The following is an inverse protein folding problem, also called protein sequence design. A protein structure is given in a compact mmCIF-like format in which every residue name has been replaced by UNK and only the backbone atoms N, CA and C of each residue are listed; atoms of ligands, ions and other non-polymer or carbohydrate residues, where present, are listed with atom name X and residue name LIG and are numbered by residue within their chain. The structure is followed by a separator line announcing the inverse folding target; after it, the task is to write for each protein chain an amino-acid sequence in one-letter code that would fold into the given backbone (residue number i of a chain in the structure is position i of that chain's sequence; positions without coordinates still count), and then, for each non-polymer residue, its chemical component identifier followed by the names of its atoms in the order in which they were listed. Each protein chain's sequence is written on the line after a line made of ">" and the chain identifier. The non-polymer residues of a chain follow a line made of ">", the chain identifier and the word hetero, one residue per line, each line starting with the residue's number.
data_IF_438175762766
#
_entry.id   IF_438175762766
#
_cell.length_a   1.000
_cell.length_b   1.000
_cell.length_c   1.000
_cell.angle_alpha   90.00
_cell.angle_beta   90.00
_cell.angle_gamma   90.00
#
_symmetry.space_group_name_H-M   'P 1'
#
loop_
_entity.id
_entity.type
_entity.pdbx_description
1 polymer ?
#
# COMPACT_ATOMS: atom_id res chain seq x y z
N UNK A 1 0.43 44.94 -34.62
CA UNK A 1 1.31 43.85 -34.82
C UNK A 1 2.00 43.67 -33.30
N UNK A 2 2.02 42.46 -32.98
CA UNK A 2 2.90 41.93 -31.59
C UNK A 2 1.94 41.11 -30.66
N UNK A 3 1.71 39.66 -30.98
CA UNK A 3 1.92 38.71 -30.42
C UNK A 3 1.30 38.04 -29.04
N UNK A 4 0.33 37.52 -29.08
CA UNK A 4 -0.15 36.54 -28.29
C UNK A 4 0.87 35.54 -27.38
N UNK A 5 1.33 35.66 -26.42
CA UNK A 5 2.44 35.17 -25.56
C UNK A 5 1.52 33.76 -25.50
N UNK A 6 1.55 32.65 -26.07
CA UNK A 6 0.89 31.44 -25.77
C UNK A 6 2.02 30.26 -24.41
N UNK A 7 1.35 30.88 -23.33
CA UNK A 7 1.86 29.67 -22.69
C UNK A 7 1.80 27.89 -23.15
N UNK A 8 2.65 27.06 -23.24
CA UNK A 8 3.24 26.14 -23.02
C UNK A 8 3.53 25.56 -21.84
N UNK A 9 2.76 25.15 -20.89
CA UNK A 9 3.17 24.05 -20.04
C UNK A 9 3.32 22.55 -20.53
N UNK A 10 4.48 22.39 -20.22
CA UNK A 10 4.45 20.93 -20.36
C UNK A 10 4.33 20.00 -18.96
N UNK A 11 2.12 19.04 -19.80
CA UNK A 11 2.57 18.31 -19.20
C UNK A 11 3.30 16.79 -19.20
N UNK A 12 4.34 16.79 -18.57
CA UNK A 12 5.16 15.20 -18.80
C UNK A 12 4.66 14.85 -17.06
N UNK A 13 3.43 13.74 -17.18
CA UNK A 13 2.97 12.84 -16.30
C UNK A 13 2.50 11.51 -16.84
N UNK A 14 2.96 11.42 -18.29
CA UNK A 14 2.61 9.61 -18.76
C UNK A 14 3.03 8.74 -18.18
N UNK A 15 4.22 8.94 -17.61
CA UNK A 15 5.69 7.84 -17.67
C UNK A 15 5.02 6.87 -16.20
N UNK A 16 4.45 6.97 -15.18
CA UNK A 16 4.60 6.64 -13.78
C UNK A 16 3.12 5.20 -13.84
N UNK A 17 2.01 5.49 -14.77
CA UNK A 17 0.96 3.95 -15.23
C UNK A 17 1.47 2.85 -15.93
N UNK A 18 2.31 3.04 -16.83
CA UNK A 18 2.80 2.08 -17.61
C UNK A 18 4.19 1.07 -16.63
N UNK A 19 4.51 1.32 -15.91
CA UNK A 19 5.97 0.73 -14.66
C UNK A 19 5.12 0.04 -14.07
N UNK A 20 3.72 0.58 -13.07
CA UNK A 20 3.12 0.00 -12.00
C UNK A 20 2.62 -0.88 -12.39
N UNK A 21 2.08 -1.11 -13.66
CA UNK A 21 1.09 -2.36 -14.16
C UNK A 21 2.14 -3.12 -14.76
N UNK A 22 3.36 -2.77 -15.24
CA UNK A 22 3.99 -4.14 -15.57
C UNK A 22 5.08 -4.55 -14.10
N UNK A 23 5.11 -3.83 -12.82
CA UNK A 23 5.83 -4.44 -11.38
C UNK A 23 4.35 -5.15 -11.67
N UNK A 24 3.18 -4.76 -11.39
CA UNK A 24 1.94 -6.19 -10.91
C UNK A 24 1.88 -7.11 -11.42
N UNK A 25 2.27 -7.17 -12.94
CA UNK A 25 1.93 -8.57 -13.38
C UNK A 25 3.30 -9.21 -13.34
N UNK A 26 4.47 -8.42 -12.85
CA UNK A 26 5.70 -9.17 -12.90
C UNK A 26 5.53 -9.80 -10.76
N UNK A 27 4.50 -9.12 -10.20
CA UNK A 27 4.63 -9.16 -8.75
C UNK A 27 4.46 -10.68 -8.33
N UNK A 28 5.11 -11.50 -7.82
CA UNK A 28 5.13 -12.74 -7.13
C UNK A 28 5.05 -12.34 -5.63
N UNK A 29 3.99 -12.27 -4.67
CA UNK A 29 3.95 -12.38 -3.27
C UNK A 29 4.29 -14.15 -2.62
N UNK A 30 4.71 -15.25 -3.75
CA UNK A 30 4.72 -16.34 -2.53
C UNK A 30 3.85 -17.05 -2.08
N UNK A 31 3.69 -17.17 -1.08
CA UNK A 31 2.73 -18.27 -0.10
C UNK A 31 2.34 -17.41 0.35
N UNK A 32 1.91 -15.44 0.41
CA UNK A 32 1.52 -14.91 1.48
C UNK A 32 0.28 -14.05 -0.05
N UNK A 33 -1.16 -13.69 1.22
CA UNK A 33 -2.32 -12.14 1.07
C UNK A 33 -1.92 -11.56 1.71
N UNK A 34 -0.95 -10.74 1.19
CA UNK A 34 -0.08 -9.14 1.86
C UNK A 34 -1.36 -8.03 2.11
N UNK A 35 -2.28 -7.98 2.02
CA UNK A 35 -3.39 -7.10 2.37
C UNK A 35 -3.76 -6.81 3.82
N UNK A 36 -4.06 -5.68 4.06
CA UNK A 36 -4.67 -4.88 4.83
C UNK A 36 -5.96 -4.84 5.42
N UNK A 37 -6.65 -4.76 6.44
CA UNK A 37 -8.03 -4.50 6.66
C UNK A 37 -8.24 -3.40 7.77
N UNK A 38 -8.91 -2.72 7.91
CA UNK A 38 -9.28 -1.67 8.97
C UNK A 38 -10.84 -1.78 9.58
N UNK A 39 -10.84 -1.77 11.03
CA UNK A 39 -11.80 -2.27 11.44
C UNK A 39 -12.00 -1.10 12.60
N UNK A 40 -13.03 -0.87 12.88
CA UNK A 40 -13.50 -0.29 14.39
C UNK A 40 -14.47 -1.21 15.11
N UNK A 41 -13.21 -0.69 16.41
CA UNK A 41 -13.98 -1.82 17.64
C UNK A 41 -13.43 -3.31 17.87
N UNK A 42 -12.41 -2.87 17.34
CA UNK A 42 -11.25 -4.41 18.09
C UNK A 42 -11.32 -4.68 19.45
N UNK A 43 -11.36 -6.18 19.73
CA UNK A 43 -11.25 -6.35 21.01
C UNK A 43 -10.22 -5.63 21.88
N UNK A 44 -10.61 -4.94 23.25
CA UNK A 44 -9.75 -4.16 23.63
C UNK A 44 -9.24 -2.21 23.23
N UNK A 45 -10.07 -2.27 21.82
CA UNK A 45 -10.11 -0.76 21.33
C UNK A 45 -11.79 -0.32 21.57
N UNK A 46 -11.90 0.91 21.67
CA UNK A 46 -13.31 1.58 21.82
C UNK A 46 -14.30 1.61 20.37
N UNK A 47 -15.62 1.45 20.56
CA UNK A 47 -16.34 1.02 19.52
C UNK A 47 -16.04 2.20 18.25
N UNK A 48 -15.46 3.11 18.26
CA UNK A 48 -15.50 3.93 16.90
C UNK A 48 -13.89 4.16 17.04
N UNK A 49 -13.06 3.66 17.56
CA UNK A 49 -11.19 3.61 17.55
C UNK A 49 -11.20 2.21 16.21
N UNK A 50 -10.66 2.96 15.02
CA UNK A 50 -10.30 2.32 14.27
C UNK A 50 -8.65 2.00 14.13
N UNK A 51 -8.41 0.66 13.20
CA UNK A 51 -7.59 -0.10 13.47
C UNK A 51 -7.14 -0.67 12.53
N UNK A 52 -5.89 -0.41 11.90
CA UNK A 52 -5.15 -1.51 11.07
C UNK A 52 -4.63 -2.73 11.18
N UNK A 53 -4.58 -3.88 10.32
CA UNK A 53 -4.20 -5.55 10.57
C UNK A 53 -3.69 -6.35 9.66
N UNK A 54 -2.57 -6.53 9.29
CA UNK A 54 -2.42 -7.73 8.31
C UNK A 54 -3.56 -8.43 8.46
N UNK A 55 -4.02 -8.91 6.81
CA UNK A 55 -5.19 -9.87 6.59
C UNK A 55 -4.41 -11.59 7.25
N UNK A 56 -3.43 -11.48 6.10
CA UNK A 56 -2.88 -12.72 5.75
C UNK A 56 -2.30 -13.21 6.60
N UNK A 57 -2.81 -14.63 7.55
CA UNK A 57 -1.96 -15.63 8.49
C UNK A 57 -0.91 -15.04 8.72
N UNK A 58 0.21 -15.81 7.97
CA UNK A 58 1.61 -16.01 7.92
C UNK A 58 2.03 -14.68 8.24
N UNK A 59 1.43 -13.44 8.00
CA UNK A 59 2.38 -12.02 7.73
C UNK A 59 1.38 -11.72 9.42
N UNK A 60 0.32 -11.90 9.77
CA UNK A 60 -0.05 -11.45 11.06
C UNK A 60 0.15 -11.95 12.27
N UNK A 61 0.77 -13.20 12.06
CA UNK A 61 1.89 -13.71 13.13
C UNK A 61 2.25 -13.38 13.99
N UNK A 62 2.22 -12.81 15.42
CA UNK A 62 2.55 -11.65 16.52
C UNK A 62 2.18 -10.44 16.26
N UNK A 63 1.86 -10.00 14.80
CA UNK A 63 1.45 -8.51 14.80
C UNK A 63 0.00 -8.32 15.37
N UNK A 64 0.10 -7.01 16.41
CA UNK A 64 -0.82 -6.40 17.07
C UNK A 64 -1.50 -5.40 16.26
N UNK A 65 -2.84 -4.71 16.25
CA UNK A 65 -3.19 -4.05 15.81
C UNK A 65 -2.95 -2.31 15.94
N UNK A 66 -3.00 -1.93 14.92
CA UNK A 66 -2.48 -0.20 15.38
C UNK A 66 -3.20 0.52 14.76
N UNK A 67 -3.11 2.25 15.23
CA UNK A 67 -3.53 3.13 15.10
C UNK A 67 -3.05 3.67 13.49
N UNK A 68 -1.46 3.65 13.65
CA UNK A 68 -1.06 4.30 12.52
C UNK A 68 -0.99 3.37 11.19
N UNK A 69 -1.41 3.16 9.75
CA UNK A 69 -1.70 2.18 8.58
C UNK A 69 0.50 2.13 8.42
N UNK A 70 1.05 3.07 8.43
CA UNK A 70 2.34 2.88 8.93
C UNK A 70 3.31 2.12 9.23
N UNK A 71 3.22 0.83 10.12
CA UNK A 71 3.57 0.06 11.18
C UNK A 71 2.77 -0.99 10.22
N UNK A 72 1.62 -1.37 9.80
CA UNK A 72 1.17 -2.59 9.21
C UNK A 72 1.53 -2.67 7.74
N UNK A 73 1.80 -1.32 7.37
CA UNK A 73 2.42 -1.69 5.47
C UNK A 73 3.76 -1.86 5.75
N UNK A 74 4.65 -1.57 7.03
CA UNK A 74 6.16 -1.84 7.11
C UNK A 74 6.33 -3.47 7.69
N UNK A 75 4.95 -4.05 8.21
CA UNK A 75 5.43 -5.24 8.54
C UNK A 75 4.99 -6.26 7.47
N UNK A 76 3.44 -5.73 6.40
CA UNK A 76 3.68 -6.38 5.77
C UNK A 76 4.79 -6.55 4.63
N UNK A 77 5.26 -5.43 4.12
CA UNK A 77 6.15 -5.46 3.46
C UNK A 77 7.69 -6.31 3.88
N UNK A 78 7.78 -6.15 5.25
CA UNK A 78 9.39 -7.10 5.87
C UNK A 78 8.81 -8.30 5.70
N UNK A 79 7.93 -8.72 5.87
CA UNK A 79 7.24 -10.18 6.11
C UNK A 79 7.26 -10.85 4.33
N UNK A 80 6.77 -10.37 3.29
CA UNK A 80 7.54 -10.37 2.38
C UNK A 80 8.80 -10.88 1.54
N UNK A 81 9.77 -10.89 2.57
CA UNK A 81 10.91 -11.25 2.73
C UNK A 81 11.20 -12.44 3.47
N UNK A 82 10.75 -12.05 4.58
CA UNK A 82 11.02 -12.74 5.45
C UNK A 82 10.20 -14.59 5.92
N UNK A 83 8.90 -14.56 5.31
CA UNK A 83 8.41 -15.76 5.27
C UNK A 83 7.33 -16.20 4.15
N UNK A 84 7.14 -14.90 3.35
CA UNK A 84 6.21 -15.21 1.96
C UNK A 84 7.16 -15.93 0.66
N UNK A 85 8.51 -15.55 1.30
CA UNK A 85 9.35 -16.16 -0.30
C UNK A 85 8.61 -15.29 -1.56
N UNK A 86 8.38 -14.16 -1.33
CA UNK A 86 8.03 -13.23 -2.59
C UNK A 86 9.31 -12.81 -3.49
N UNK A 87 8.84 -12.58 -4.83
CA UNK A 87 10.03 -12.06 -5.34
C UNK A 87 10.83 -10.02 -5.49
N UNK A 88 11.90 -9.96 -6.03
CA UNK A 88 11.77 -8.82 -5.88
C UNK A 88 10.70 -7.50 -6.42
N UNK A 89 10.13 -7.94 -7.66
CA UNK A 89 9.16 -6.72 -7.94
C UNK A 89 7.81 -7.02 -7.45
N UNK A 90 7.37 -7.94 -6.54
CA UNK A 90 6.66 -7.72 -4.99
C UNK A 90 6.77 -7.38 -4.38
N UNK A 91 8.08 -7.20 -3.61
CA UNK A 91 8.78 -6.14 -2.42
C UNK A 91 8.97 -4.63 -3.28
N UNK A 92 9.69 -4.45 -4.17
CA UNK A 92 9.60 -3.14 -4.91
C UNK A 92 7.92 -2.19 -5.16
N UNK A 93 6.99 -3.01 -5.58
CA UNK A 93 5.56 -3.11 -5.45
C UNK A 93 5.51 -2.55 -3.99
N UNK A 94 5.24 -3.35 -3.30
CA UNK A 94 5.17 -2.88 -1.60
C UNK A 94 5.84 -1.84 -1.11
N UNK A 95 6.85 -1.55 -1.72
CA UNK A 95 7.61 -0.16 -1.26
C UNK A 95 7.05 0.82 -1.47
N UNK A 96 6.36 0.70 -3.07
CA UNK A 96 5.64 1.72 -3.44
C UNK A 96 4.45 1.79 -2.92
N UNK A 97 3.36 0.72 -2.29
CA UNK A 97 2.22 1.28 -2.22
C UNK A 97 2.26 1.75 -0.52
N UNK A 98 3.43 1.76 0.27
CA UNK A 98 4.05 2.07 1.47
C UNK A 98 3.88 3.56 1.42
N UNK A 99 4.72 3.34 0.01
CA UNK A 99 4.97 4.74 0.29
C UNK A 99 3.94 5.94 -0.07
N UNK A 100 2.94 5.84 -0.76
CA UNK A 100 2.06 6.04 -1.04
C UNK A 100 0.70 6.01 -0.11
N UNK A 101 0.83 5.12 0.80
CA UNK A 101 0.11 5.38 2.13
C UNK A 101 0.76 6.04 2.91
N UNK A 102 1.57 6.46 2.97
CA UNK A 102 2.47 7.51 3.87
C UNK A 102 2.35 8.93 3.26
N UNK A 103 2.01 8.97 1.86
CA UNK A 103 1.81 10.36 1.22
C UNK A 103 0.03 10.32 1.06
N UNK A 104 -0.51 9.87 1.55
CA UNK A 104 -2.25 9.63 1.82
C UNK A 104 -2.49 10.43 3.02
N UNK A 105 -1.50 10.23 4.38
CA UNK A 105 -1.99 10.42 5.37
C UNK A 105 -3.55 9.73 6.01
N UNK A 106 -4.30 9.75 5.09
CA UNK A 106 -5.51 8.67 6.26
C UNK A 106 -5.31 7.72 6.83
N UNK A 107 -6.50 7.38 7.64
CA UNK A 107 -6.14 6.64 8.64
C UNK A 107 -8.01 5.82 8.71
N UNK A 108 -8.21 5.43 7.65
CA UNK A 108 -9.36 4.88 7.99
C UNK A 108 -9.49 3.90 6.67
N UNK A 109 -10.42 3.80 6.74
CA UNK A 109 -10.53 2.08 5.50
C UNK A 109 -10.36 2.45 4.11
N UNK A 110 -10.21 4.19 3.60
CA UNK A 110 -9.73 4.43 2.21
C UNK A 110 -8.21 4.28 2.14
N UNK A 111 -7.51 4.22 3.42
CA UNK A 111 -6.18 3.17 3.52
C UNK A 111 -5.48 2.25 3.09
N UNK A 112 -6.66 1.06 3.42
CA UNK A 112 -6.63 0.19 3.86
C UNK A 112 -6.62 -0.45 2.10
N UNK A 113 -7.95 0.33 1.25
CA UNK A 113 -8.30 0.05 -0.11
C UNK A 113 -6.77 0.82 -0.99
N UNK A 114 -6.44 1.42 -0.23
CA UNK A 114 -5.12 2.53 -1.57
C UNK A 114 -4.01 1.30 -1.17
N UNK A 115 -3.89 0.75 0.09
CA UNK A 115 -2.90 -0.05 -0.39
C UNK A 115 -3.29 -1.24 -0.93
N UNK A 116 -4.07 -2.05 -0.51
CA UNK A 116 -4.29 -3.68 -1.30
C UNK A 116 -4.70 -3.58 -3.02
N UNK A 117 -5.45 -2.01 -3.15
CA UNK A 117 -5.11 -2.01 -4.87
C UNK A 117 -3.73 -1.22 -5.46
N UNK A 118 -3.13 -0.96 -4.61
CA UNK A 118 -1.50 -0.84 -4.87
C UNK A 118 -1.06 -2.39 -5.15
N UNK A 119 -1.34 -2.98 -4.79
CA UNK A 119 -0.47 -4.72 -4.62
C UNK A 119 -1.33 -5.30 -5.46
N UNK A 120 -2.69 -5.01 -5.99
CA UNK A 120 -3.28 -5.75 -7.40
C UNK A 120 -4.64 -6.98 -6.37
N UNK A 121 -5.04 -6.58 -5.42
CA UNK A 121 -6.69 -6.83 -4.77
C UNK A 121 -7.17 -5.74 -4.24
#
# INVERSE_FOLDING_TARGET
>A
MYTKTILVTLFAATAVSAAIVDMRAAADFGKCTPTMDFQLGRPGRKADEGTFLPTDPLVAKGQQDALNPNIITNEICNQLTNVCDANDAAKALCATAKAQVQALGTKDATTADAFNQALGF
#
